data_IF_145933204617
#
_entry.id   IF_145933204617
#
_cell.length_a   1.000
_cell.length_b   1.000
_cell.length_c   1.000
_cell.angle_alpha   90.00
_cell.angle_beta   90.00
_cell.angle_gamma   90.00
#
_symmetry.space_group_name_H-M   'P 1'
#
loop_
_entity.id
_entity.type
_entity.pdbx_description
1 polymer ?
#
# COMPACT_ATOMS: atom_id res chain seq x y z
N UNK A 1 -25.10 5.98 19.07
CA UNK A 1 -25.78 5.52 18.11
C UNK A 1 -24.60 4.49 17.79
N UNK A 2 -24.87 4.14 16.02
CA UNK A 2 -23.46 3.33 15.64
C UNK A 2 -24.02 3.71 14.11
N UNK A 3 -23.12 4.23 13.65
CA UNK A 3 -22.99 4.18 12.05
C UNK A 3 -21.94 2.42 11.27
N UNK A 4 -22.73 2.47 10.58
CA UNK A 4 -22.13 0.68 9.63
C UNK A 4 -21.39 1.42 8.16
N UNK A 5 -19.90 1.36 8.27
CA UNK A 5 -19.34 1.61 7.22
C UNK A 5 -19.25 0.40 6.18
N UNK A 6 -19.81 0.74 5.03
CA UNK A 6 -19.69 -0.12 3.72
C UNK A 6 -18.07 -1.03 3.82
N UNK A 7 -18.14 -2.16 3.10
CA UNK A 7 -17.48 -2.74 2.48
C UNK A 7 -16.67 -2.32 1.74
N UNK A 8 -15.40 -2.41 1.55
CA UNK A 8 -14.62 -1.88 0.25
C UNK A 8 -14.50 -2.90 -1.02
N UNK A 9 -14.33 -2.96 -1.77
CA UNK A 9 -14.43 -3.98 -2.97
C UNK A 9 -13.71 -3.32 -3.97
N UNK A 10 -12.03 -3.98 -4.57
CA UNK A 10 -11.79 -3.18 -5.73
C UNK A 10 -12.39 -4.30 -7.00
N UNK A 11 -12.53 -4.08 -8.33
CA UNK A 11 -13.16 -4.46 -9.53
C UNK A 11 -11.94 -5.03 -10.13
N UNK A 12 -11.35 -5.87 -9.88
CA UNK A 12 -9.95 -6.60 -10.41
C UNK A 12 -10.07 -6.86 -12.44
N UNK A 13 -11.58 -7.07 -12.47
CA UNK A 13 -11.81 -7.71 -13.79
C UNK A 13 -13.55 -7.55 -14.51
N UNK A 14 -13.55 -6.91 -15.61
CA UNK A 14 -15.43 -6.70 -15.99
C UNK A 14 -14.95 -7.31 -17.56
N UNK A 15 -15.42 -8.57 -17.77
CA UNK A 15 -15.71 -8.61 -19.53
C UNK A 15 -16.92 -7.52 -20.05
N UNK A 16 -16.16 -7.01 -21.20
CA UNK A 16 -17.16 -6.09 -21.73
C UNK A 16 -17.98 -7.01 -22.62
N UNK A 17 -19.52 -6.84 -22.26
CA UNK A 17 -20.80 -6.81 -22.85
C UNK A 17 -21.09 -8.26 -21.77
N UNK A 18 -20.77 -8.41 -20.59
CA UNK A 18 -21.04 -9.32 -20.04
C UNK A 18 -21.28 -8.79 -18.30
N UNK A 19 -22.70 -9.35 -17.46
CA UNK A 19 -22.73 -8.86 -15.79
C UNK A 19 -21.34 -9.49 -15.13
N UNK A 20 -20.53 -10.58 -15.89
CA UNK A 20 -19.50 -11.31 -14.91
C UNK A 20 -18.19 -9.74 -14.37
N UNK A 21 -18.10 -10.06 -12.88
CA UNK A 21 -17.40 -9.00 -12.31
C UNK A 21 -16.43 -10.01 -11.15
N UNK A 22 -15.48 -10.25 -11.36
CA UNK A 22 -14.62 -10.21 -10.13
C UNK A 22 -14.28 -8.67 -9.43
N UNK A 23 -14.57 -9.45 -8.07
CA UNK A 23 -14.05 -8.02 -7.04
C UNK A 23 -13.57 -8.36 -6.26
N UNK A 24 -12.45 -7.92 -5.21
CA UNK A 24 -11.41 -8.26 -4.11
C UNK A 24 -12.08 -7.66 -3.52
N UNK A 25 -12.61 -8.45 -2.18
CA UNK A 25 -12.54 -7.44 -1.09
C UNK A 25 -11.24 -6.96 -0.43
N UNK A 26 -11.37 -5.72 -0.22
CA UNK A 26 -10.05 -4.57 0.13
C UNK A 26 -10.50 -4.61 2.02
N UNK A 27 -11.81 -4.49 2.35
CA UNK A 27 -12.21 -4.03 3.52
C UNK A 27 -13.34 -4.28 4.14
N UNK A 28 -13.70 -5.41 5.29
CA UNK A 28 -15.12 -5.94 5.47
C UNK A 28 -16.26 -4.66 6.01
N UNK A 29 -17.04 -4.75 5.72
CA UNK A 29 -18.17 -4.16 6.24
C UNK A 29 -18.11 -4.36 8.01
N UNK A 30 -18.30 -2.45 8.66
CA UNK A 30 -18.09 -3.11 10.05
C UNK A 30 -19.02 -1.76 10.47
N UNK A 31 -19.25 -1.77 11.81
CA UNK A 31 -20.03 -0.91 12.38
C UNK A 31 -19.39 -0.11 13.65
N UNK A 32 -18.73 0.87 13.70
CA UNK A 32 -18.61 1.80 14.47
C UNK A 32 -19.39 2.68 15.61
N UNK A 33 -19.36 3.05 16.81
CA UNK A 33 -19.43 4.32 17.72
C UNK A 33 -20.28 5.49 16.57
N UNK A 34 -21.17 6.33 16.93
CA UNK A 34 -21.09 7.99 16.15
C UNK A 34 -19.92 8.66 17.07
N UNK A 35 -19.48 8.95 17.08
CA UNK A 35 -18.15 9.47 17.66
C UNK A 35 -18.00 10.93 16.76
N UNK A 36 -18.80 12.52 16.85
CA UNK A 36 -18.28 13.28 16.39
C UNK A 36 -17.71 14.16 16.61
N UNK A 37 -16.73 14.46 15.98
CA UNK A 37 -15.41 15.28 16.21
C UNK A 37 -15.91 16.91 15.92
N UNK A 38 -16.29 16.81 14.27
CA UNK A 38 -16.49 18.35 13.91
C UNK A 38 -17.90 18.00 13.06
N UNK A 39 -18.59 19.27 13.41
CA UNK A 39 -19.94 19.53 12.33
C UNK A 39 -20.09 20.98 11.57
N UNK A 40 -19.97 21.01 10.31
CA UNK A 40 -20.30 22.50 9.38
C UNK A 40 -21.05 22.47 8.27
N UNK A 41 -21.25 23.00 7.66
CA UNK A 41 -22.35 23.09 6.63
C UNK A 41 -22.15 22.13 5.27
N UNK A 42 -20.87 21.43 5.05
CA UNK A 42 -20.35 20.96 3.87
C UNK A 42 -20.38 19.33 4.10
N UNK A 43 -19.66 19.20 5.45
CA UNK A 43 -19.37 17.50 6.01
C UNK A 43 -19.44 17.54 7.75
N UNK A 44 -19.90 16.62 8.15
CA UNK A 44 -19.04 15.56 9.15
C UNK A 44 -18.02 15.31 9.77
N UNK A 45 -17.45 15.08 10.83
CA UNK A 45 -16.25 14.49 10.39
C UNK A 45 -16.77 13.21 12.31
N UNK A 46 -16.24 11.86 12.02
CA UNK A 46 -16.21 11.12 13.08
C UNK A 46 -15.54 10.31 13.39
N UNK A 47 -14.59 10.14 14.36
CA UNK A 47 -13.91 9.00 15.15
C UNK A 47 -14.11 7.87 14.75
N UNK A 48 -12.66 7.20 14.43
CA UNK A 48 -12.65 5.60 14.69
C UNK A 48 -11.51 5.48 14.96
N UNK A 49 -11.10 5.03 16.29
CA UNK A 49 -9.64 4.37 16.26
C UNK A 49 -8.46 4.90 15.93
N UNK A 50 -8.77 6.45 16.41
CA UNK A 50 -7.64 7.68 16.27
C UNK A 50 -8.17 7.96 14.66
N UNK A 51 -8.62 7.30 14.14
CA UNK A 51 -8.57 7.63 12.12
C UNK A 51 -10.05 8.98 12.67
N UNK A 52 -9.83 9.86 11.46
CA UNK A 52 -10.95 10.45 11.11
C UNK A 52 -12.17 10.40 9.67
N UNK A 53 -12.94 10.03 10.07
CA UNK A 53 -13.67 9.45 8.82
C UNK A 53 -14.53 11.18 8.45
N UNK A 54 -14.64 11.57 7.08
CA UNK A 54 -15.17 12.36 6.85
C UNK A 54 -16.79 11.90 6.06
N UNK A 55 -17.63 12.43 6.21
CA UNK A 55 -18.92 11.92 5.90
C UNK A 55 -19.54 13.39 5.04
N UNK A 56 -19.74 13.17 3.57
CA UNK A 56 -19.76 14.11 2.81
C UNK A 56 -21.09 13.71 1.66
N UNK A 57 -20.98 14.41 0.83
CA UNK A 57 -22.09 14.79 -0.11
C UNK A 57 -21.29 14.79 -1.81
N UNK A 58 -20.35 15.48 -1.88
CA UNK A 58 -19.35 15.76 -3.17
C UNK A 58 -17.71 15.55 -2.15
N UNK A 59 -17.23 15.60 -3.89
CA UNK A 59 -15.42 15.16 -3.44
C UNK A 59 -14.99 17.00 -2.72
N UNK A 60 -15.56 17.19 -3.71
CA UNK A 60 -15.44 19.01 -3.01
C UNK A 60 -15.22 19.64 -1.80
N UNK A 61 -15.97 18.68 -0.90
CA UNK A 61 -15.82 19.00 0.47
C UNK A 61 -15.13 18.23 1.66
N UNK A 62 -14.06 17.21 0.49
CA UNK A 62 -13.60 16.34 1.45
C UNK A 62 -12.16 17.36 1.75
N UNK A 63 -11.78 17.43 3.03
CA UNK A 63 -10.98 18.05 3.57
C UNK A 63 -9.41 17.15 2.83
N UNK A 64 -8.08 17.71 2.58
CA UNK A 64 -6.99 17.27 1.60
C UNK A 64 -6.35 16.70 2.97
N UNK A 65 -6.24 16.64 3.98
CA UNK A 65 -5.49 15.99 5.11
C UNK A 65 -6.25 14.46 5.80
N UNK A 66 -7.60 14.44 5.18
CA UNK A 66 -8.20 13.28 5.61
C UNK A 66 -8.45 12.35 4.68
N UNK A 67 -7.91 10.85 5.15
CA UNK A 67 -7.63 10.09 4.54
C UNK A 67 -8.72 8.85 4.04
N UNK A 68 -10.01 8.93 4.97
CA UNK A 68 -11.12 8.02 5.41
C UNK A 68 -12.15 9.17 4.77
N UNK A 69 -12.92 8.88 3.90
CA UNK A 69 -14.16 9.62 3.14
C UNK A 69 -15.39 8.90 2.87
N UNK A 70 -16.73 8.96 3.10
CA UNK A 70 -17.93 8.00 2.62
C UNK A 70 -18.66 9.35 1.98
N UNK A 71 -19.36 8.69 0.96
CA UNK A 71 -20.35 9.50 0.49
C UNK A 71 -21.84 9.23 1.13
N UNK A 72 -22.68 10.21 1.47
CA UNK A 72 -23.93 10.36 1.87
C UNK A 72 -24.78 10.16 1.20
N UNK A 73 -26.32 10.24 1.28
CA UNK A 73 -27.52 10.56 0.71
C UNK A 73 -27.94 11.88 0.12
N UNK A 74 -27.14 12.46 1.60
CA UNK A 74 -27.51 14.39 1.87
C UNK A 74 -26.85 14.33 3.08
N UNK A 75 -26.40 15.84 3.11
CA UNK A 75 -25.47 16.75 4.13
C UNK A 75 -25.88 16.25 5.49
N UNK A 76 -24.54 15.80 6.03
CA UNK A 76 -24.66 14.62 6.98
C UNK A 76 -24.94 15.86 8.56
N UNK A 77 -25.56 15.82 9.63
CA UNK A 77 -25.41 16.47 11.08
C UNK A 77 -26.16 15.24 11.77
N UNK A 78 -25.79 15.73 12.85
CA UNK A 78 -25.61 14.65 14.19
C UNK A 78 -27.66 14.92 13.96
N UNK A 79 -28.00 16.04 13.80
CA UNK A 79 -29.86 15.34 14.55
C UNK A 79 -30.19 14.69 12.98
N UNK A 80 -29.47 14.24 11.78
CA UNK A 80 -30.55 13.61 11.10
C UNK A 80 -29.34 12.57 10.76
N UNK A 81 -28.77 12.13 11.60
CA UNK A 81 -28.22 10.91 12.24
C UNK A 81 -29.15 10.30 12.95
N UNK A 82 -29.78 11.07 14.28
CA UNK A 82 -30.62 10.64 15.34
C UNK A 82 -31.83 10.44 14.86
N UNK A 83 -32.26 10.86 13.83
CA UNK A 83 -33.54 10.81 13.17
C UNK A 83 -33.99 9.24 11.90
N UNK A 84 -32.38 8.63 11.82
CA UNK A 84 -32.23 7.99 10.76
C UNK A 84 -32.36 8.19 8.92
N UNK A 85 -31.89 9.21 8.88
CA UNK A 85 -32.27 10.03 7.41
C UNK A 85 -30.96 10.14 6.56
N UNK A 86 -30.03 9.58 7.05
CA UNK A 86 -28.57 9.17 6.51
C UNK A 86 -28.09 7.92 5.90
N UNK A 87 -27.89 7.99 5.18
CA UNK A 87 -27.55 7.04 3.91
C UNK A 87 -26.18 6.37 3.65
N UNK A 88 -25.27 6.19 4.01
CA UNK A 88 -23.63 5.93 3.19
C UNK A 88 -24.07 5.23 2.60
N UNK A 89 -23.45 5.62 1.40
CA UNK A 89 -23.57 5.26 -0.58
C UNK A 89 -22.42 4.45 -0.86
N UNK A 90 -21.60 4.71 0.20
CA UNK A 90 -19.72 4.08 -0.18
C UNK A 90 -18.53 4.85 0.12
N UNK A 91 -17.49 4.13 -0.32
CA UNK A 91 -16.34 4.81 0.29
C UNK A 91 -15.90 5.80 -1.11
N UNK A 92 -15.85 7.51 -0.53
CA UNK A 92 -15.43 8.11 -1.52
C UNK A 92 -13.55 8.17 -1.85
N UNK A 93 -13.00 8.28 -0.30
CA UNK A 93 -11.31 7.83 0.05
C UNK A 93 -11.35 6.74 1.00
N UNK A 94 -10.32 6.16 0.50
CA UNK A 94 -9.69 5.29 1.46
C UNK A 94 -8.48 5.08 1.79
N UNK A 95 -7.38 4.57 2.61
CA UNK A 95 -5.94 4.30 2.19
C UNK A 95 -6.13 3.20 1.05
N UNK A 96 -6.49 2.07 1.24
CA UNK A 96 -6.61 1.03 0.42
C UNK A 96 -7.11 1.15 -1.35
N UNK A 97 -7.86 1.94 -1.62
CA UNK A 97 -7.99 2.60 -2.73
C UNK A 97 -6.63 3.59 -3.73
N UNK A 98 -6.13 3.85 -2.73
CA UNK A 98 -4.80 4.48 -3.47
C UNK A 98 -4.05 4.04 -4.29
N UNK A 99 -4.24 3.85 -5.45
CA UNK A 99 -3.23 3.58 -6.89
C UNK A 99 -2.40 5.12 -6.59
N UNK A 100 -1.02 4.28 -6.84
CA UNK A 100 -0.09 5.09 -6.87
C UNK A 100 0.47 4.71 -8.11
N UNK A 101 1.16 5.88 -8.79
CA UNK A 101 1.78 6.16 -10.26
C UNK A 101 2.94 5.49 -9.99
N UNK A 102 4.11 4.91 -10.81
CA UNK A 102 5.12 3.71 -10.15
C UNK A 102 6.22 5.46 -10.06
N UNK A 103 5.99 6.54 -10.51
CA UNK A 103 6.67 7.36 -9.83
C UNK A 103 6.53 7.46 -8.32
N UNK A 104 5.46 7.94 -8.10
CA UNK A 104 5.09 8.25 -6.61
C UNK A 104 6.03 6.97 -5.75
N UNK A 105 5.66 5.54 -6.08
CA UNK A 105 6.31 4.54 -5.73
C UNK A 105 7.80 4.95 -5.78
N UNK A 106 8.66 5.00 -6.65
CA UNK A 106 9.93 5.05 -6.93
C UNK A 106 10.43 6.75 -5.94
N UNK A 107 9.68 7.50 -5.80
CA UNK A 107 9.94 8.62 -5.08
C UNK A 107 9.57 8.82 -3.53
N UNK A 108 8.62 7.93 -3.18
CA UNK A 108 8.54 7.18 -1.82
C UNK A 108 9.83 6.27 -1.10
N UNK A 109 10.71 5.65 -2.19
CA UNK A 109 12.32 4.64 -1.58
C UNK A 109 13.30 5.76 -1.34
N UNK A 110 12.68 6.62 -1.70
CA UNK A 110 14.01 8.47 -1.93
C UNK A 110 14.52 8.07 -0.70
N UNK A 111 15.76 8.21 0.13
CA UNK A 111 16.24 8.28 1.55
C UNK A 111 15.39 7.43 2.68
N UNK A 112 15.00 6.00 1.91
CA UNK A 112 13.59 5.57 3.24
C UNK A 112 14.40 3.90 3.01
N UNK A 113 15.59 3.80 2.21
CA UNK A 113 16.32 2.27 2.33
C UNK A 113 17.63 1.99 3.77
N UNK A 114 17.53 1.63 4.46
CA UNK A 114 18.08 1.16 5.32
C UNK A 114 18.74 -0.22 5.11
N UNK A 115 20.74 -0.16 5.53
CA UNK A 115 21.52 -1.09 5.07
C UNK A 115 21.52 -1.97 6.49
N UNK A 116 20.90 -2.54 7.15
CA UNK A 116 20.42 -3.35 7.93
C UNK A 116 21.18 -4.89 7.82
N UNK A 117 22.55 -5.29 8.58
CA UNK A 117 22.62 -6.29 8.84
C UNK A 117 21.59 -7.07 9.85
N UNK A 118 21.82 -8.56 9.64
CA UNK A 118 21.16 -9.33 10.75
C UNK A 118 22.27 -9.59 11.97
N UNK A 119 21.68 -9.54 12.99
CA UNK A 119 22.30 -9.49 14.60
C UNK A 119 21.51 -10.70 15.27
N UNK A 120 22.45 -11.25 15.93
CA UNK A 120 21.33 -12.13 17.31
C UNK A 120 20.21 -11.86 17.88
N UNK A 121 19.71 -10.13 17.84
CA UNK A 121 18.82 -9.85 18.15
C UNK A 121 17.68 -8.89 17.17
N UNK A 122 18.21 -8.61 16.11
CA UNK A 122 17.60 -7.90 15.33
C UNK A 122 17.76 -8.42 13.47
N UNK A 123 16.35 -8.86 13.16
CA UNK A 123 16.24 -9.28 11.69
C UNK A 123 17.09 -8.22 11.12
N UNK A 124 17.55 -8.69 10.03
CA UNK A 124 18.32 -7.74 8.66
C UNK A 124 18.75 -8.82 7.75
N UNK A 125 19.47 -8.21 6.92
CA UNK A 125 19.94 -8.40 5.84
C UNK A 125 21.56 -9.52 6.00
N UNK A 126 21.20 -10.51 5.95
CA UNK A 126 22.69 -11.43 6.38
C UNK A 126 24.16 -10.79 5.02
N UNK A 127 24.99 -11.17 5.91
CA UNK A 127 26.05 -11.03 5.46
C UNK A 127 26.60 -11.05 3.77
N UNK A 128 26.06 -12.03 3.10
CA UNK A 128 26.69 -12.42 2.17
C UNK A 128 24.99 -11.07 1.87
N UNK A 129 24.02 -10.68 1.59
CA UNK A 129 23.06 -10.11 0.74
C UNK A 129 23.85 -8.52 1.11
N UNK A 130 24.35 -8.26 2.33
CA UNK A 130 24.64 -7.12 2.65
C UNK A 130 25.98 -6.63 1.27
N UNK A 131 26.79 -7.50 1.41
CA UNK A 131 28.25 -7.85 0.66
C UNK A 131 27.97 -7.16 -1.18
N UNK A 132 26.84 -8.17 -1.31
CA UNK A 132 26.21 -8.33 -2.82
C UNK A 132 25.49 -7.27 -3.08
N UNK A 133 25.20 -6.47 -2.11
CA UNK A 133 24.25 -5.55 -2.08
C UNK A 133 25.53 -3.63 -2.72
N UNK A 134 25.97 -3.92 -1.87
CA UNK A 134 26.94 -2.83 -1.73
C UNK A 134 28.00 -3.25 -3.03
N UNK A 135 28.13 -4.43 -3.64
CA UNK A 135 29.01 -4.78 -5.29
C UNK A 135 27.88 -4.17 -6.12
N UNK A 136 26.58 -4.48 -6.29
CA UNK A 136 26.13 -3.90 -7.14
C UNK A 136 25.70 -2.57 -7.41
N UNK A 137 25.32 -1.97 -5.85
CA UNK A 137 25.35 -0.78 -6.39
C UNK A 137 26.41 0.48 -6.83
N UNK A 138 27.68 -0.37 -6.30
CA UNK A 138 28.82 0.26 -6.96
C UNK A 138 28.95 -0.10 -8.26
N UNK A 139 28.64 -1.40 -8.94
CA UNK A 139 28.46 -1.33 -10.30
C UNK A 139 27.56 -0.36 -10.87
N UNK A 140 26.61 -0.36 -10.38
CA UNK A 140 24.97 0.66 -11.13
C UNK A 140 25.47 2.15 -11.02
N UNK A 141 26.45 2.04 -10.42
CA UNK A 141 26.67 4.04 -9.75
C UNK A 141 27.43 4.21 -11.24
N UNK A 142 28.34 3.36 -12.08
CA UNK A 142 29.63 3.39 -12.68
C UNK A 142 29.11 3.03 -14.29
N UNK A 143 29.32 3.26 -15.59
CA UNK A 143 28.78 2.95 -16.38
C UNK A 143 29.75 1.57 -17.03
N UNK A 144 28.70 0.09 -16.68
CA UNK A 144 29.75 -1.12 -16.86
C UNK A 144 28.50 -1.70 -17.26
N UNK A 145 28.92 -2.67 -18.30
CA UNK A 145 28.36 -3.43 -19.23
C UNK A 145 27.88 -4.56 -18.16
N UNK A 146 27.11 -5.90 -18.64
CA UNK A 146 26.57 -6.36 -17.52
C UNK A 146 27.32 -7.37 -17.01
N UNK A 147 26.37 -7.77 -15.46
CA UNK A 147 27.24 -8.23 -14.52
C UNK A 147 26.35 -9.28 -13.91
N UNK A 148 27.20 -10.55 -13.43
CA UNK A 148 26.73 -11.83 -12.95
C UNK A 148 27.00 -11.75 -11.33
N UNK A 149 25.77 -11.79 -10.36
CA UNK A 149 25.57 -11.49 -9.30
C UNK A 149 25.42 -13.19 -8.69
N UNK A 150 26.78 -13.76 -8.41
CA UNK A 150 26.94 -15.28 -7.73
C UNK A 150 27.06 -15.58 -6.20
N UNK A 151 25.40 -16.22 -6.00
CA UNK A 151 25.27 -16.57 -4.87
C UNK A 151 24.81 -17.89 -4.53
N UNK A 152 24.91 -18.66 -3.47
CA UNK A 152 24.68 -19.34 -3.67
C UNK A 152 23.22 -20.26 -2.92
N UNK A 153 22.49 -21.47 -2.41
CA UNK A 153 21.27 -21.42 -2.44
C UNK A 153 21.26 -21.36 -1.17
N UNK A 154 20.23 -20.87 -1.05
CA UNK A 154 19.84 -20.33 0.58
C UNK A 154 19.95 -19.34 1.26
N UNK A 155 21.19 -18.39 0.47
CA UNK A 155 21.93 -17.45 0.69
C UNK A 155 20.58 -15.62 0.62
N UNK A 156 19.55 -15.82 0.08
CA UNK A 156 18.20 -14.82 -0.15
C UNK A 156 18.85 -14.33 -1.78
N UNK A 157 18.72 -14.70 -2.13
CA UNK A 157 18.82 -13.99 -3.22
C UNK A 157 17.46 -13.46 -4.19
N UNK A 158 16.38 -13.72 -3.53
CA UNK A 158 15.22 -13.03 -4.03
C UNK A 158 15.39 -11.78 -3.07
N UNK A 159 15.55 -11.45 -2.10
CA UNK A 159 15.36 -10.64 -1.03
C UNK A 159 16.82 -9.50 -1.33
N UNK A 160 17.60 -9.87 -2.04
CA UNK A 160 18.84 -9.11 -2.61
C UNK A 160 18.60 -8.56 -3.83
N UNK A 161 17.82 -8.97 -4.29
CA UNK A 161 17.15 -8.18 -5.37
C UNK A 161 16.30 -7.41 -5.49
N UNK A 162 15.12 -7.47 -4.16
CA UNK A 162 14.31 -6.80 -3.83
C UNK A 162 15.04 -5.43 -3.31
N UNK A 163 15.94 -5.68 -2.31
CA UNK A 163 16.84 -4.78 -1.65
C UNK A 163 17.76 -3.58 -2.91
N UNK A 164 18.15 -4.31 -3.96
CA UNK A 164 18.50 -3.96 -5.00
C UNK A 164 17.69 -2.85 -5.97
N UNK A 165 16.13 -3.50 -5.65
CA UNK A 165 15.36 -2.99 -6.45
C UNK A 165 14.84 -1.02 -5.51
N UNK A 166 15.11 -1.39 -4.46
CA UNK A 166 14.56 -0.01 -3.45
C UNK A 166 15.93 0.57 -3.13
N UNK A 167 16.76 0.14 -2.76
CA UNK A 167 18.04 0.83 -2.73
C UNK A 167 18.75 1.57 -4.20
N UNK A 168 18.61 1.27 -5.10
CA UNK A 168 19.30 1.67 -6.42
C UNK A 168 17.91 2.50 -7.20
N UNK A 169 16.77 2.49 -6.42
CA UNK A 169 15.11 2.92 -7.42
C UNK A 169 15.42 2.74 -8.79
N UNK A 170 15.21 1.24 -8.80
CA UNK A 170 15.06 1.02 -10.27
C UNK A 170 14.11 1.16 -10.83
N UNK A 171 13.90 2.20 -12.26
CA UNK A 171 12.53 2.56 -12.41
C UNK A 171 11.33 1.40 -13.29
N UNK A 172 12.50 0.69 -14.05
CA UNK A 172 11.99 -0.38 -14.48
C UNK A 172 12.84 -1.80 -14.44
N UNK A 173 12.12 -2.71 -13.69
CA UNK A 173 12.56 -4.20 -13.90
C UNK A 173 12.32 -5.29 -14.18
N UNK A 174 12.82 -6.25 -15.07
CA UNK A 174 12.42 -7.32 -15.55
C UNK A 174 13.45 -8.57 -14.99
N UNK A 175 12.25 -9.50 -14.42
CA UNK A 175 13.03 -10.42 -13.73
C UNK A 175 12.14 -11.77 -14.77
N UNK A 176 13.05 -12.59 -15.25
CA UNK A 176 12.86 -13.37 -15.65
C UNK A 176 13.84 -15.26 -15.24
N UNK A 177 12.07 -15.85 -15.36
CA UNK A 177 12.89 -17.25 -14.83
C UNK A 177 11.77 -18.64 -15.02
N UNK A 178 12.68 -19.81 -15.24
CA UNK A 178 12.06 -21.19 -16.10
C UNK A 178 10.88 -21.70 -16.04
N UNK A 179 9.68 -20.88 -14.86
CA UNK A 179 8.63 -22.03 -14.66
C UNK A 179 7.81 -20.90 -14.21
N UNK A 180 7.00 -20.99 -14.08
CA UNK A 180 5.40 -20.43 -13.39
C UNK A 180 5.67 -20.37 -12.24
N UNK A 181 5.78 -21.47 -11.67
CA UNK A 181 5.45 -21.34 -10.37
C UNK A 181 6.05 -20.77 -9.55
N UNK A 182 7.37 -20.63 -9.98
CA UNK A 182 8.54 -19.60 -9.63
C UNK A 182 8.46 -18.65 -10.18
N UNK A 183 8.10 -18.09 -10.73
CA UNK A 183 6.98 -16.91 -11.24
C UNK A 183 6.32 -16.18 -10.17
N UNK A 184 5.35 -16.56 -10.21
CA UNK A 184 4.40 -16.54 -9.33
C UNK A 184 4.84 -15.98 -7.66
N UNK A 185 6.09 -17.19 -7.01
CA UNK A 185 6.94 -16.93 -6.04
C UNK A 185 7.39 -15.32 -5.82
N UNK A 186 8.47 -15.50 -6.90
CA UNK A 186 9.02 -14.07 -7.38
C UNK A 186 8.12 -12.66 -7.41
N UNK A 187 6.94 -12.77 -8.36
CA UNK A 187 5.37 -11.99 -8.25
C UNK A 187 5.21 -11.29 -7.13
N UNK A 188 4.93 -12.42 -6.30
CA UNK A 188 4.07 -12.25 -4.77
C UNK A 188 5.55 -11.43 -3.74
N UNK A 189 6.29 -12.14 -4.12
CA UNK A 189 7.56 -11.27 -3.41
C UNK A 189 7.73 -9.94 -3.41
N UNK A 190 7.63 -9.25 -5.39
CA UNK A 190 7.98 -8.33 -5.29
C UNK A 190 7.00 -7.32 -4.79
N UNK A 191 5.38 -7.71 -5.17
CA UNK A 191 4.41 -7.16 -4.56
C UNK A 191 4.29 -6.38 -3.31
N UNK A 192 5.23 -7.73 -2.26
CA UNK A 192 5.02 -7.22 -0.80
C UNK A 192 6.24 -6.73 -0.27
N UNK A 193 7.22 -6.59 -1.55
CA UNK A 193 8.50 -6.38 -0.77
C UNK A 193 9.29 -7.60 0.14
N UNK A 194 8.54 -8.56 -0.24
CA UNK A 194 9.10 -9.63 0.80
C UNK A 194 9.38 -9.57 2.21
N UNK A 195 10.79 -9.94 2.99
CA UNK A 195 11.15 -9.85 4.15
C UNK A 195 11.62 -8.59 4.40
N UNK A 196 11.82 -7.51 3.59
CA UNK A 196 12.77 -6.41 3.77
C UNK A 196 11.77 -5.62 4.60
N UNK A 197 10.58 -5.33 4.55
CA UNK A 197 9.09 -4.79 5.63
C UNK A 197 9.31 -5.51 6.56
N UNK A 198 9.47 -6.73 7.00
CA UNK A 198 9.52 -7.42 7.86
C UNK A 198 10.59 -6.87 8.97
N UNK A 199 11.98 -6.73 8.34
CA UNK A 199 12.85 -6.53 8.76
C UNK A 199 13.23 -5.05 8.98
N UNK A 200 12.21 -3.95 8.27
CA UNK A 200 12.16 -2.48 8.32
C UNK A 200 13.41 -1.95 7.71
N UNK A 201 13.59 -2.62 6.65
CA UNK A 201 14.56 -2.58 5.87
C UNK A 201 14.05 -1.27 4.45
N UNK A 202 12.69 -1.18 3.98
CA UNK A 202 12.27 -0.46 3.59
C UNK A 202 11.24 1.07 4.88
N UNK A 203 11.64 1.71 5.05
CA UNK A 203 10.90 2.59 5.70
C UNK A 203 9.78 2.71 5.49
N UNK A 204 8.54 3.35 6.75
CA UNK A 204 7.31 3.07 6.76
C UNK A 204 6.84 3.88 5.64
N UNK A 205 7.46 4.93 4.87
CA UNK A 205 7.27 5.58 3.68
C UNK A 205 6.97 4.79 2.45
N UNK A 206 7.97 3.53 2.45
CA UNK A 206 8.45 3.19 1.60
C UNK A 206 7.51 2.62 0.97
N UNK A 207 6.48 2.80 -0.39
CA UNK A 207 5.03 1.79 -0.89
C UNK A 207 5.73 0.61 -1.50
N UNK A 208 5.16 -0.30 -1.75
CA UNK A 208 4.94 -1.44 -2.41
C UNK A 208 3.21 -1.60 -3.36
N UNK A 209 3.57 -2.15 -4.48
CA UNK A 209 2.34 -2.40 -5.21
C UNK A 209 2.31 -3.91 -5.79
#
# INVERSE_FOLDING_TARGET
MKITLPSLESTLYQKTGSKNIIKQLLASKRSIPLNVLQENRFYLLVEDNGNKICLTTKDEYIPEEIEYALFTNMLPNKQRFEEGKIVIKGWAKHPLLKEYSSNEIIQSWKNDFLYKDEDRSESGLRQPQIAALHMIMGHLKLPLDAATVVMPTGTGKTETMLATLIANRCEKLLVTVPSDSLRNQIAEKFFNLGLLKQFGIGGEKSLSR
#
